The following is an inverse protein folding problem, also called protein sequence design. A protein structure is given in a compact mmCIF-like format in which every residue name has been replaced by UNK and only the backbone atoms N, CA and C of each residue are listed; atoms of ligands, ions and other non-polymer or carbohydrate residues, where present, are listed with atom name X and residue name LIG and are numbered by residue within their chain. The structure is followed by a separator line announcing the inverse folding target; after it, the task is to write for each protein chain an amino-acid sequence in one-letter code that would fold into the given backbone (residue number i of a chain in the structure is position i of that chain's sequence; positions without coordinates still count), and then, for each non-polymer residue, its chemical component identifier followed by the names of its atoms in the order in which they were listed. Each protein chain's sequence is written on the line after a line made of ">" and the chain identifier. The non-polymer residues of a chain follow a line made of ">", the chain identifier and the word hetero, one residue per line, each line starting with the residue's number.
data_IF_110031256055
#
_entry.id   IF_110031256055
#
_cell.length_a   1.000
_cell.length_b   1.000
_cell.length_c   1.000
_cell.angle_alpha   90.00
_cell.angle_beta   90.00
_cell.angle_gamma   90.00
#
_symmetry.space_group_name_H-M   'P 1'
#
loop_
_entity.id
_entity.type
_entity.pdbx_description
1 polymer ?
#
# COMPACT_ATOMS: atom_id res chain seq x y z
N UNK A 1 -35.36 15.96 11.62
CA UNK A 1 -34.11 15.60 11.52
C UNK A 1 -34.16 14.94 9.96
N UNK A 2 -33.11 15.25 9.28
CA UNK A 2 -33.31 14.26 8.11
C UNK A 2 -32.63 12.82 8.62
N UNK A 3 -32.53 11.71 8.36
CA UNK A 3 -31.69 10.55 8.68
C UNK A 3 -30.38 10.75 7.93
N UNK A 4 -29.00 10.67 8.47
CA UNK A 4 -27.61 11.24 7.86
C UNK A 4 -27.38 9.22 7.56
N UNK A 5 -27.22 8.97 5.92
CA UNK A 5 -27.02 8.07 5.62
C UNK A 5 -25.82 7.15 5.79
N UNK A 6 -25.90 5.87 6.59
CA UNK A 6 -25.22 4.71 7.01
C UNK A 6 -24.46 4.32 5.90
N UNK A 7 -23.18 3.91 6.38
CA UNK A 7 -21.87 3.58 5.79
C UNK A 7 -21.38 2.40 6.18
N UNK A 8 -20.91 1.60 5.83
CA UNK A 8 -19.66 0.75 6.17
C UNK A 8 -18.30 1.05 5.73
N UNK A 9 -17.38 1.08 7.18
CA UNK A 9 -15.89 1.26 6.50
C UNK A 9 -14.95 0.57 7.14
N UNK A 10 -14.23 -0.29 6.28
CA UNK A 10 -13.36 -0.96 6.65
C UNK A 10 -11.90 -0.63 6.30
N UNK A 11 -11.03 -0.59 7.12
CA UNK A 11 -9.52 -0.05 6.95
C UNK A 11 -8.70 -0.52 8.08
N UNK A 12 -7.27 0.15 8.37
CA UNK A 12 -6.38 -0.33 9.22
C UNK A 12 -6.41 0.50 10.52
N UNK A 13 -5.90 -0.29 11.40
CA UNK A 13 -5.94 1.13 12.63
C UNK A 13 -5.02 1.97 13.06
N UNK A 14 -5.16 2.58 12.41
CA UNK A 14 -3.98 3.68 12.26
C UNK A 14 -3.85 4.85 13.02
N UNK A 15 -2.87 5.81 13.50
CA UNK A 15 -3.15 6.92 14.26
C UNK A 15 -4.19 8.28 12.94
N UNK A 16 -3.25 7.82 11.96
CA UNK A 16 -3.84 9.05 10.71
C UNK A 16 -5.43 8.64 10.36
N UNK A 17 -5.89 8.00 11.01
CA UNK A 17 -7.92 8.10 10.55
C UNK A 17 -8.54 7.71 12.11
N UNK A 18 -7.78 7.66 13.43
CA UNK A 18 -8.21 7.86 14.55
C UNK A 18 -9.36 8.53 14.64
N UNK A 19 -9.56 9.55 14.64
CA UNK A 19 -10.48 10.64 14.15
C UNK A 19 -12.08 10.04 13.93
N UNK A 20 -11.80 9.49 12.82
CA UNK A 20 -12.91 8.57 11.79
C UNK A 20 -13.43 7.59 13.01
N UNK A 21 -12.91 6.93 13.55
CA UNK A 21 -12.69 5.82 14.21
C UNK A 21 -13.32 5.73 15.86
N UNK A 22 -13.05 7.11 16.18
CA UNK A 22 -13.71 7.77 17.49
C UNK A 22 -14.34 8.51 17.38
N UNK A 23 -15.02 8.89 16.33
CA UNK A 23 -15.97 9.77 15.94
C UNK A 23 -15.87 11.68 16.81
N UNK A 24 -14.66 11.62 16.52
CA UNK A 24 -14.39 13.06 16.56
C UNK A 24 -14.80 14.01 15.48
N UNK A 25 -13.98 13.07 13.94
CA UNK A 25 -14.35 13.92 12.60
C UNK A 25 -15.53 12.78 12.23
N UNK A 26 -16.59 13.56 11.77
CA UNK A 26 -17.84 12.80 11.04
C UNK A 26 -17.98 13.57 9.74
N UNK A 27 -17.60 12.66 8.30
CA UNK A 27 -18.36 13.36 7.21
C UNK A 27 -19.62 14.10 7.22
N UNK A 28 -20.04 15.02 6.39
CA UNK A 28 -20.92 15.53 6.46
C UNK A 28 -22.08 14.29 5.69
N UNK A 29 -23.52 14.74 6.44
CA UNK A 29 -24.68 13.67 6.20
C UNK A 29 -24.09 12.20 5.99
N UNK A 30 -23.13 11.91 6.10
CA UNK A 30 -23.13 10.41 6.68
C UNK A 30 -22.75 9.96 7.65
N UNK A 31 -22.89 8.50 8.50
CA UNK A 31 -23.00 8.34 9.60
C UNK A 31 -22.08 6.81 9.63
N UNK A 32 -20.52 6.73 10.02
CA UNK A 32 -19.80 6.06 9.61
C UNK A 32 -19.91 4.90 10.97
N UNK A 33 -19.98 2.85 10.16
CA UNK A 33 -19.65 2.38 10.85
C UNK A 33 -18.41 1.64 10.71
N UNK A 34 -17.39 2.05 11.16
CA UNK A 34 -16.18 1.56 10.56
C UNK A 34 -15.03 0.60 11.63
N UNK A 35 -15.01 -0.58 10.65
CA UNK A 35 -14.45 -1.65 10.81
C UNK A 35 -12.69 -1.86 11.08
N UNK A 36 -12.27 -2.24 12.09
CA UNK A 36 -10.77 -1.73 12.08
C UNK A 36 -9.82 -3.33 12.16
N UNK A 37 -10.79 -3.90 13.00
CA UNK A 37 -10.20 -5.69 13.58
C UNK A 37 -9.63 -6.67 12.79
N UNK A 38 -9.95 -6.09 11.16
CA UNK A 38 -9.28 -7.41 10.28
C UNK A 38 -7.96 -6.81 9.89
N UNK A 39 -7.01 -7.63 9.81
CA UNK A 39 -5.52 -7.62 8.79
C UNK A 39 -5.81 -7.31 7.41
N UNK A 40 -4.86 -6.83 7.13
CA UNK A 40 -5.21 -6.42 5.57
C UNK A 40 -5.40 -7.17 4.40
N UNK A 41 -4.75 -8.49 4.38
CA UNK A 41 -5.13 -9.39 3.50
C UNK A 41 -6.53 -10.03 3.11
N UNK A 42 -7.21 -9.64 4.89
CA UNK A 42 -8.81 -10.50 4.97
C UNK A 42 -9.68 -9.42 4.49
N UNK A 43 -9.45 -8.14 5.21
CA UNK A 43 -10.20 -6.92 4.73
C UNK A 43 -9.88 -6.98 2.88
N UNK A 44 -9.08 -6.50 2.50
CA UNK A 44 -8.81 -6.38 0.68
C UNK A 44 -9.82 -7.89 0.15
N UNK A 45 -9.19 -8.92 0.53
CA UNK A 45 -10.70 -10.07 0.12
C UNK A 45 -11.79 -10.13 0.51
N UNK A 46 -12.62 -9.30 1.29
CA UNK A 46 -13.94 -8.72 1.62
C UNK A 46 -14.52 -8.00 1.17
N UNK A 47 -13.50 -6.71 0.72
CA UNK A 47 -13.92 -5.88 -0.10
C UNK A 47 -14.23 -6.27 -1.44
N UNK A 48 -13.12 -6.79 -2.04
CA UNK A 48 -12.99 -6.54 -3.34
C UNK A 48 -13.59 -8.28 -3.81
N UNK A 49 -13.76 -9.22 -3.31
CA UNK A 49 -14.35 -10.55 -4.30
C UNK A 49 -15.95 -10.50 -3.36
N UNK A 50 -15.65 -9.99 -2.14
CA UNK A 50 -16.71 -10.57 -1.31
C UNK A 50 -18.06 -9.48 -1.88
N UNK A 51 -17.74 -8.01 -1.86
CA UNK A 51 -18.06 -6.86 -1.78
C UNK A 51 -18.95 -6.68 -0.35
N UNK A 52 -18.40 -6.91 0.91
CA UNK A 52 -19.03 -6.87 1.98
C UNK A 52 -18.80 -5.69 2.75
N UNK A 53 -18.10 -4.96 2.04
CA UNK A 53 -18.53 -3.41 2.76
C UNK A 53 -18.47 -2.37 1.74
N UNK A 54 -19.44 -0.96 2.06
CA UNK A 54 -19.59 0.13 1.03
C UNK A 54 -18.25 1.15 0.80
N UNK A 55 -17.20 0.93 1.97
CA UNK A 55 -16.21 1.64 1.53
C UNK A 55 -15.15 0.84 2.11
N UNK A 56 -13.68 1.18 1.73
CA UNK A 56 -12.54 0.32 1.87
C UNK A 56 -11.38 0.50 1.59
N UNK A 57 -10.21 0.15 2.65
CA UNK A 57 -8.80 0.42 2.15
C UNK A 57 -8.79 -0.76 1.50
N UNK A 58 -7.73 -1.13 0.32
CA UNK A 58 -7.26 -2.39 -0.24
C UNK A 58 -6.64 -1.26 -0.98
N UNK A 59 -5.57 -3.13 -0.95
CA UNK A 59 -4.13 -3.01 -1.30
C UNK A 59 -4.30 -2.46 -3.34
N UNK A 60 -3.53 -1.10 -3.39
CA UNK A 60 -3.67 -0.62 -4.85
C UNK A 60 -3.09 -1.33 -6.05
N UNK A 61 -2.19 -2.30 -5.89
CA UNK A 61 -1.99 -3.40 -6.83
C UNK A 61 -3.59 -4.14 -7.04
N UNK A 62 -3.87 -4.75 -5.98
CA UNK A 62 -5.18 -5.63 -6.55
C UNK A 62 -6.73 -4.23 -6.90
N UNK A 63 -6.22 -3.00 -6.80
CA UNK A 63 -7.73 -2.28 -7.18
C UNK A 63 -7.46 -1.86 -8.00
N UNK A 64 -5.77 -1.88 -9.06
CA UNK A 64 -5.82 -1.97 -10.50
C UNK A 64 -6.41 -3.61 -11.07
N UNK A 65 -5.75 -4.57 -10.64
CA UNK A 65 -6.93 -5.73 -11.58
C UNK A 65 -8.26 -5.74 -11.21
N UNK A 66 -8.66 -5.13 -10.32
CA UNK A 66 -9.86 -4.89 -9.96
C UNK A 66 -10.66 -4.34 -11.40
N UNK A 67 -10.05 -3.07 -11.05
CA UNK A 67 -10.59 -2.23 -12.22
C UNK A 67 -9.94 -2.41 -13.68
N UNK A 68 -8.78 -2.87 -13.43
CA UNK A 68 -9.13 -3.73 -15.61
C UNK A 68 -10.05 -5.09 -15.74
N UNK A 69 -10.00 -5.44 -14.81
CA UNK A 69 -11.69 -6.50 -15.05
C UNK A 69 -12.68 -6.03 -14.72
N UNK A 70 -13.40 -4.56 -14.95
CA UNK A 70 -14.22 -4.31 -14.85
C UNK A 70 -15.26 -4.47 -13.68
N UNK A 71 -14.47 -4.35 -12.48
CA UNK A 71 -15.00 -4.31 -11.15
C UNK A 71 -15.30 -2.95 -10.60
N UNK A 72 -17.02 -3.38 -10.35
CA UNK A 72 -17.82 -1.82 -9.93
C UNK A 72 -16.84 -1.36 -8.37
N UNK A 73 -15.86 -1.12 -8.61
CA UNK A 73 -15.32 -0.03 -7.70
C UNK A 73 -14.79 1.35 -8.10
N UNK A 74 -14.29 2.30 -7.35
CA UNK A 74 -14.09 3.52 -8.03
C UNK A 74 -12.74 3.82 -6.54
N UNK A 75 -11.90 4.61 -6.96
CA UNK A 75 -10.53 5.12 -5.96
C UNK A 75 -11.33 6.55 -5.73
N UNK A 76 -11.37 7.11 -4.30
CA UNK A 76 -11.28 8.27 -3.82
C UNK A 76 -9.47 8.32 -3.53
N UNK A 77 -9.13 9.25 -3.61
CA UNK A 77 -7.72 9.34 -3.78
C UNK A 77 -7.11 9.87 -2.46
N UNK A 78 -7.57 8.62 -1.47
CA UNK A 78 -6.68 8.52 0.28
C UNK A 78 -6.23 7.70 0.17
N UNK A 79 -5.01 8.13 0.23
CA UNK A 79 -3.91 6.76 0.43
C UNK A 79 -3.14 6.59 1.94
N UNK A 80 -4.29 5.37 2.96
CA UNK A 80 -3.72 5.22 3.93
C UNK A 80 -2.93 4.37 4.29
N UNK A 81 -1.75 4.16 3.74
CA UNK A 81 -1.26 3.36 3.94
C UNK A 81 -0.16 3.37 2.71
N UNK A 82 1.30 3.95 3.32
CA UNK A 82 2.50 3.91 2.49
C UNK A 82 3.92 3.60 3.36
N UNK A 83 4.45 2.92 2.67
CA UNK A 83 5.84 2.71 3.30
C UNK A 83 7.37 2.04 2.02
N UNK A 84 8.82 2.71 3.13
CA UNK A 84 9.38 2.31 1.55
C UNK A 84 9.50 0.84 2.06
N UNK A 85 9.82 -0.07 1.21
CA UNK A 85 10.35 -1.43 0.64
C UNK A 85 11.53 -2.21 0.51
N UNK A 86 12.62 -1.37 0.93
CA UNK A 86 14.23 -1.87 0.97
C UNK A 86 14.11 -2.72 2.10
N UNK A 87 13.44 -2.39 3.19
CA UNK A 87 13.60 -3.03 4.54
C UNK A 87 13.02 -4.57 4.57
N UNK A 88 12.23 -4.55 3.44
CA UNK A 88 11.34 -5.64 3.66
C UNK A 88 11.64 -6.42 2.49
N UNK A 89 12.69 -7.07 2.48
CA UNK A 89 13.47 -7.65 1.14
C UNK A 89 14.54 -8.65 2.41
N UNK A 90 14.28 -9.89 2.02
CA UNK A 90 14.80 -10.42 2.88
C UNK A 90 15.33 -11.42 2.41
N UNK A 91 16.76 -12.47 3.09
CA UNK A 91 17.70 -13.42 2.48
C UNK A 91 17.60 -14.38 3.05
N UNK A 92 18.44 -15.56 2.97
CA UNK A 92 19.00 -16.59 3.49
C UNK A 92 20.50 -16.12 3.14
N UNK A 93 21.33 -15.88 4.74
CA UNK A 93 22.19 -15.40 4.62
C UNK A 93 23.95 -16.73 4.32
N UNK A 94 23.36 -18.30 3.94
CA UNK A 94 23.95 -19.22 3.74
C UNK A 94 24.08 -18.95 2.14
N UNK A 95 23.10 -18.35 1.36
CA UNK A 95 22.81 -18.54 0.17
C UNK A 95 23.91 -17.86 -1.05
N UNK A 96 24.75 -16.72 0.01
CA UNK A 96 25.64 -16.09 -1.23
C UNK A 96 25.36 -14.68 -1.82
N UNK A 97 24.21 -14.68 -0.88
CA UNK A 97 23.31 -12.84 -1.68
C UNK A 97 23.99 -11.91 -1.09
N UNK A 98 24.75 -11.03 -1.53
CA UNK A 98 25.31 -9.58 -0.76
C UNK A 98 25.53 -8.78 -1.59
N UNK A 99 24.27 -8.19 -3.04
CA UNK A 99 24.09 -7.42 -3.57
C UNK A 99 22.79 -7.99 -4.63
N UNK A 100 21.86 -7.03 -5.01
CA UNK A 100 20.57 -7.04 -5.15
C UNK A 100 21.04 -8.10 -6.54
N UNK A 101 21.86 -7.70 -7.52
CA UNK A 101 21.63 -8.34 -8.73
C UNK A 101 22.19 -10.06 -8.67
N UNK A 102 22.69 -10.41 -7.45
CA UNK A 102 22.80 -11.82 -6.91
C UNK A 102 21.58 -12.59 -6.83
N UNK A 103 20.08 -11.82 -6.70
CA UNK A 103 18.52 -12.16 -7.11
C UNK A 103 18.61 -12.68 -8.29
N UNK A 104 19.30 -12.87 -9.19
CA UNK A 104 19.03 -13.43 -10.53
C UNK A 104 19.08 -14.71 -10.78
N UNK A 105 18.12 -15.53 -11.18
CA UNK A 105 17.96 -16.75 -11.26
C UNK A 105 17.56 -17.30 -9.51
N UNK A 106 17.22 -16.79 -8.34
CA UNK A 106 16.77 -17.33 -7.00
C UNK A 106 15.87 -17.93 -7.45
N UNK A 107 15.12 -18.35 -6.24
CA UNK A 107 14.04 -18.98 -5.71
C UNK A 107 13.62 -17.97 -4.78
N UNK A 108 12.62 -17.07 -5.61
CA UNK A 108 11.65 -16.21 -4.30
C UNK A 108 10.29 -16.25 -3.73
N UNK A 109 10.21 -16.40 -2.53
CA UNK A 109 8.83 -15.91 -1.83
C UNK A 109 8.59 -14.80 -1.51
N UNK A 110 6.78 -14.76 -1.77
CA UNK A 110 6.02 -14.17 -1.46
C UNK A 110 4.81 -14.50 -0.89
N UNK A 111 3.95 -13.52 -0.22
CA UNK A 111 2.96 -13.70 0.60
C UNK A 111 2.22 -14.10 -0.63
N UNK A 112 1.47 -12.86 -1.11
CA UNK A 112 0.92 -12.84 -2.60
C UNK A 112 1.42 -12.01 -3.53
N UNK A 113 1.50 -12.70 -4.71
CA UNK A 113 2.43 -12.15 -6.22
C UNK A 113 1.69 -10.77 -6.30
N UNK A 114 0.41 -10.39 -5.96
CA UNK A 114 -0.57 -9.25 -6.47
C UNK A 114 -0.27 -8.10 -5.37
N UNK A 115 -0.19 -8.11 -4.03
CA UNK A 115 -0.07 -7.20 -3.54
C UNK A 115 0.95 -5.90 -3.74
N UNK A 116 0.27 -4.65 -3.46
CA UNK A 116 1.16 -3.28 -3.37
C UNK A 116 2.69 -3.41 -3.40
N UNK A 117 2.49 -4.40 -2.01
CA UNK A 117 4.34 -4.08 -1.29
C UNK A 117 5.01 -4.88 -2.30
N UNK A 118 4.60 -5.78 -3.10
CA UNK A 118 5.25 -6.63 -3.50
C UNK A 118 5.53 -6.09 -5.20
N UNK A 119 4.43 -6.00 -5.64
CA UNK A 119 4.63 -4.75 -6.92
C UNK A 119 5.78 -3.89 -6.62
N UNK A 120 6.03 -3.07 -6.04
CA UNK A 120 6.65 -2.25 -5.53
C UNK A 120 8.14 -2.70 -5.37
N UNK A 121 8.20 -3.67 -4.43
CA UNK A 121 9.91 -4.42 -4.29
C UNK A 121 10.15 -5.02 -5.78
N UNK A 122 9.21 -5.52 -6.53
CA UNK A 122 9.71 -5.93 -8.03
C UNK A 122 10.28 -5.14 -8.68
N UNK A 123 9.35 -4.13 -9.21
CA UNK A 123 9.58 -2.79 -9.62
C UNK A 123 10.67 -2.19 -9.19
N UNK A 124 10.76 -2.18 -8.04
CA UNK A 124 12.61 -1.13 -7.19
C UNK A 124 13.47 -2.05 -7.76
N UNK A 125 13.36 -3.41 -7.62
CA UNK A 125 14.76 -4.27 -8.10
C UNK A 125 14.46 -4.23 -9.21
N UNK A 126 13.59 -4.36 -10.40
CA UNK A 126 13.97 -4.07 -11.82
C UNK A 126 14.38 -2.75 -12.30
N UNK A 127 14.48 -1.79 -11.59
CA UNK A 127 14.43 -0.44 -12.56
C UNK A 127 15.25 0.58 -11.46
N UNK A 128 15.67 0.14 -10.27
CA UNK A 128 16.87 0.65 -9.86
C UNK A 128 17.88 -0.24 -9.75
N UNK A 129 18.25 -1.01 -9.63
CA UNK A 129 19.12 -2.58 -9.32
C UNK A 129 19.13 -3.28 -10.42
N UNK A 130 18.57 -3.24 -11.85
CA UNK A 130 18.47 -4.37 -13.16
C UNK A 130 18.69 -5.60 -12.47
N UNK A 131 17.21 -5.87 -11.67
CA UNK A 131 17.32 -7.10 -11.18
C UNK A 131 15.86 -7.65 -12.15
N UNK A 132 15.57 -8.03 -12.82
CA UNK A 132 14.34 -8.48 -13.65
C UNK A 132 13.38 -9.44 -12.82
N UNK A 133 11.96 -9.12 -12.78
CA UNK A 133 11.41 -9.92 -11.83
C UNK A 133 10.91 -11.30 -12.79
N UNK A 134 11.14 -11.74 -14.17
CA UNK A 134 11.07 -12.64 -14.97
C UNK A 134 12.25 -13.30 -14.77
N UNK A 135 13.58 -12.97 -14.35
CA UNK A 135 15.03 -13.70 -13.65
C UNK A 135 14.78 -14.41 -13.05
N UNK A 136 13.88 -14.47 -12.03
CA UNK A 136 13.70 -15.25 -10.87
C UNK A 136 12.32 -16.18 -10.45
N UNK A 137 12.53 -17.51 -10.04
CA UNK A 137 11.11 -18.06 -9.75
C UNK A 137 10.55 -18.15 -8.37
N UNK A 138 8.95 -17.68 -8.35
CA UNK A 138 8.79 -17.22 -7.45
C UNK A 138 7.58 -18.14 -6.55
N UNK A 139 7.33 -18.27 -5.73
CA UNK A 139 6.65 -19.03 -4.77
C UNK A 139 5.47 -18.46 -3.57
N UNK A 140 4.29 -18.12 -4.37
CA UNK A 140 3.79 -17.56 -3.41
C UNK A 140 2.84 -18.99 -2.23
N UNK A 141 2.25 -18.17 -0.94
CA UNK A 141 1.66 -18.43 0.10
C UNK A 141 0.58 -18.54 0.05
N UNK A 142 0.04 -17.57 -0.18
CA UNK A 142 -1.58 -17.18 -0.25
C UNK A 142 -2.13 -16.74 -1.68
N UNK A 143 -3.49 -17.46 -1.70
CA UNK A 143 -4.42 -16.91 -2.85
C UNK A 143 -4.24 -15.19 -3.16
N UNK A 144 -4.18 -15.02 -4.33
CA UNK A 144 -4.43 -13.76 -4.88
C UNK A 144 -5.59 -12.96 -4.15
N UNK A 145 -5.95 -11.58 -4.17
CA UNK A 145 -7.11 -10.82 -3.67
C UNK A 145 -7.74 -10.74 -4.77
N UNK A 146 -7.33 -10.61 -5.74
CA UNK A 146 -8.39 -10.81 -7.37
C UNK A 146 -7.79 -11.85 -8.57
N UNK A 147 -8.41 -12.81 -8.64
CA UNK A 147 -7.52 -13.91 -10.17
C UNK A 147 -6.72 -12.93 -11.19
N UNK A 148 -5.49 -13.33 -11.16
CA UNK A 148 -5.13 -12.73 -12.47
C UNK A 148 -4.78 -14.04 -13.39
N UNK A 149 -4.65 -13.78 -14.91
CA UNK A 149 -3.46 -14.89 -15.45
C UNK A 149 -2.40 -14.57 -15.74
N UNK A 150 -1.73 -15.39 -14.90
CA UNK A 150 0.16 -15.03 -15.45
C UNK A 150 0.78 -14.97 -16.41
N UNK A 151 1.27 -14.21 -17.14
CA UNK A 151 2.04 -14.44 -18.13
C UNK A 151 2.67 -15.79 -18.58
N UNK A 152 2.96 -15.95 -18.95
CA UNK A 152 3.36 -17.68 -19.64
C UNK A 152 5.07 -18.00 -19.31
N UNK A 153 5.82 -16.92 -19.16
CA UNK A 153 7.17 -16.49 -19.01
C UNK A 153 7.14 -16.14 -17.37
N UNK A 154 6.37 -15.97 -16.49
CA UNK A 154 6.22 -15.60 -15.15
C UNK A 154 6.78 -17.22 -15.01
N UNK A 155 7.33 -17.48 -13.81
CA UNK A 155 7.67 -18.29 -12.79
C UNK A 155 7.34 -18.67 -11.69
N UNK A 156 5.57 -18.82 -11.32
CA UNK A 156 5.32 -18.64 -10.56
C UNK A 156 4.48 -19.85 -9.62
N UNK A 157 4.48 -20.13 -8.52
CA UNK A 157 3.98 -21.71 -8.40
C UNK A 157 3.31 -21.00 -6.50
N UNK A 158 2.29 -21.78 -6.94
CA UNK A 158 1.90 -21.76 -5.39
C UNK A 158 1.85 -23.16 -4.36
N UNK A 159 2.03 -22.13 -3.40
CA UNK A 159 2.51 -23.28 -1.62
C UNK A 159 1.52 -24.06 -1.42
N UNK A 160 1.91 -25.40 -1.27
CA UNK A 160 0.91 -26.12 -0.15
C UNK A 160 0.77 -25.40 1.19
N UNK A 161 -0.59 -25.13 1.41
CA UNK A 161 -1.45 -24.43 2.57
C UNK A 161 -0.83 -24.54 3.87
N UNK A 162 -0.16 -25.81 4.48
CA UNK A 162 0.96 -26.19 5.43
C UNK A 162 2.49 -25.77 5.25
N UNK A 163 2.81 -25.18 4.17
CA UNK A 163 4.60 -24.64 3.85
C UNK A 163 3.92 -22.80 4.54
N UNK A 164 4.80 -21.70 4.71
CA UNK A 164 5.34 -20.86 4.90
C UNK A 164 6.94 -20.19 4.46
N UNK A 165 6.38 -19.19 3.78
CA UNK A 165 7.73 -18.30 2.93
C UNK A 165 8.74 -18.26 3.87
N UNK A 166 8.68 -17.50 5.08
CA UNK A 166 9.55 -17.30 6.05
C UNK A 166 9.99 -18.45 6.81
N UNK A 167 9.32 -19.87 6.69
CA UNK A 167 10.18 -20.55 7.37
C UNK A 167 11.19 -21.41 6.36
N UNK A 168 10.32 -21.67 5.07
CA UNK A 168 11.33 -22.22 3.65
C UNK A 168 12.28 -20.92 3.53
N UNK A 169 12.57 -19.81 4.12
CA UNK A 169 13.60 -18.89 3.81
C UNK A 169 15.11 -19.28 5.00
N UNK A 170 14.32 -19.48 6.18
CA UNK A 170 15.41 -19.64 7.11
C UNK A 170 15.78 -21.06 6.90
N UNK A 171 15.15 -22.17 6.55
CA UNK A 171 15.55 -23.23 5.91
C UNK A 171 16.76 -23.36 5.04
N UNK A 172 16.52 -22.59 3.94
CA UNK A 172 17.29 -22.11 3.16
C UNK A 172 16.68 -23.05 1.43
N UNK A 173 15.24 -23.30 1.97
CA UNK A 173 14.61 -23.92 0.53
C UNK A 173 14.26 -22.96 -0.19
N UNK A 174 13.73 -21.43 -0.20
CA UNK A 174 13.89 -20.45 -0.82
C UNK A 174 15.70 -19.43 -0.13
N UNK A 175 15.59 -18.73 -1.09
CA UNK A 175 16.93 -17.91 -1.27
C UNK A 175 16.59 -16.60 -0.63
N UNK A 176 15.45 -16.15 -1.41
CA UNK A 176 14.89 -14.81 -0.72
C UNK A 176 13.25 -14.73 -0.55
N UNK A 177 12.95 -13.67 0.06
CA UNK A 177 11.65 -13.57 0.23
C UNK A 177 11.32 -11.43 0.65
N UNK A 178 10.29 -11.27 -0.75
CA UNK A 178 10.02 -10.44 -0.67
C UNK A 178 8.48 -10.72 0.14
N UNK A 179 8.64 -9.35 1.46
CA UNK A 179 7.31 -9.89 2.54
C UNK A 179 6.46 -8.26 2.58
N UNK A 180 5.81 -8.15 2.75
CA UNK A 180 4.73 -7.40 3.29
C UNK A 180 5.19 -6.62 4.87
N UNK A 181 5.44 -7.60 5.86
CA UNK A 181 5.81 -7.88 7.00
C UNK A 181 7.44 -7.81 7.33
N UNK A 182 7.29 -7.41 8.48
CA UNK A 182 8.41 -8.32 8.99
C UNK A 182 8.16 -9.63 9.65
N UNK A 183 8.84 -10.43 9.04
CA UNK A 183 9.67 -11.91 9.28
C UNK A 183 9.52 -12.52 10.74
N UNK A 184 9.19 -13.55 11.42
CA UNK A 184 9.28 -13.86 12.61
C UNK A 184 10.92 -14.57 12.38
N UNK A 185 11.53 -14.90 11.85
CA UNK A 185 12.83 -15.32 12.07
C UNK A 185 13.76 -14.40 11.88
N UNK A 186 13.29 -12.89 11.34
CA UNK A 186 14.27 -12.00 11.66
C UNK A 186 14.17 -11.02 13.24
N UNK A 187 12.58 -11.07 13.12
CA UNK A 187 12.64 -10.83 14.72
C UNK A 187 13.35 -11.39 15.97
N UNK A 188 13.19 -12.79 15.99
CA UNK A 188 13.89 -13.62 16.29
C UNK A 188 15.33 -13.72 16.53
N UNK A 189 15.84 -13.34 15.33
CA UNK A 189 17.15 -13.04 15.29
C UNK A 189 17.61 -14.21 14.65
N UNK A 190 17.19 -15.19 14.09
CA UNK A 190 17.78 -16.19 13.54
C UNK A 190 19.18 -15.67 12.11
N UNK A 191 20.58 -16.27 12.72
CA UNK A 191 21.47 -16.29 11.91
C UNK A 191 21.21 -16.10 10.25
N UNK A 192 20.39 -17.16 9.85
CA UNK A 192 20.53 -17.70 8.60
C UNK A 192 19.54 -16.71 8.14
N UNK A 193 19.01 -15.80 8.80
CA UNK A 193 17.91 -14.57 7.86
C UNK A 193 18.23 -13.29 8.04
N UNK A 194 18.69 -12.49 7.25
CA UNK A 194 19.35 -11.10 6.92
C UNK A 194 18.27 -10.22 5.96
N UNK A 195 18.50 -8.56 5.93
CA UNK A 195 18.17 -7.94 4.85
C UNK A 195 18.66 -7.95 4.17
N UNK A 196 18.36 -7.96 2.60
CA UNK A 196 19.27 -7.23 1.24
C UNK A 196 19.71 -6.21 1.53
N UNK A 197 19.40 -5.25 2.03
CA UNK A 197 20.04 -3.98 2.19
C UNK A 197 19.73 -3.77 3.80
N UNK A 198 20.81 -4.16 4.50
CA UNK A 198 21.38 -3.96 5.86
C UNK A 198 21.44 -2.71 6.46
N UNK A 199 21.87 -1.71 5.67
CA UNK A 199 22.02 0.00 5.45
C UNK A 199 20.34 0.43 4.69
N UNK A 200 19.22 -0.38 4.92
CA UNK A 200 17.82 0.37 4.28
C UNK A 200 17.55 1.31 4.74
N UNK A 201 17.40 1.56 5.55
CA UNK A 201 17.14 3.33 5.79
C UNK A 201 17.91 4.42 4.63
N UNK A 202 19.48 4.56 4.68
CA UNK A 202 20.30 5.22 3.82
C UNK A 202 19.80 4.76 2.43
N UNK A 203 19.56 3.71 2.42
CA UNK A 203 19.13 3.55 0.52
C UNK A 203 17.54 4.24 0.37
N UNK A 204 16.97 3.98 1.40
CA UNK A 204 15.28 4.41 1.30
C UNK A 204 15.34 6.26 0.72
N UNK A 205 16.21 6.57 1.92
CA UNK A 205 16.23 8.15 1.49
C UNK A 205 16.86 8.77 0.58
N UNK A 206 18.62 7.56 -0.32
CA UNK A 206 18.66 7.64 -1.52
C UNK A 206 17.68 7.92 -2.28
N UNK A 207 17.00 6.60 -2.45
CA UNK A 207 15.96 6.38 -3.54
C UNK A 207 15.24 7.45 -3.40
N UNK A 208 14.52 8.03 -2.45
CA UNK A 208 13.54 9.18 -2.48
C UNK A 208 14.21 10.36 -2.51
N UNK A 209 15.40 10.77 -2.80
CA UNK A 209 16.16 11.99 -3.03
C UNK A 209 15.93 11.68 -4.57
N UNK A 210 16.18 11.09 -5.35
CA UNK A 210 16.49 10.30 -6.33
C UNK A 210 15.21 10.69 -7.60
N UNK A 211 14.01 9.98 -6.67
CA UNK A 211 12.67 9.74 -7.29
C UNK A 211 11.40 10.72 -6.76
N UNK A 212 11.66 11.00 -5.30
CA UNK A 212 10.35 11.50 -5.01
C UNK A 212 9.18 10.47 -4.60
N UNK A 213 9.47 9.04 -4.81
CA UNK A 213 8.60 7.96 -4.41
C UNK A 213 8.47 7.91 -2.78
N UNK A 214 7.56 7.97 -1.98
CA UNK A 214 6.98 7.53 -0.92
C UNK A 214 5.87 6.39 -1.16
N UNK A 215 6.48 5.50 -1.26
CA UNK A 215 5.30 4.27 -1.87
C UNK A 215 3.96 3.85 -1.55
N UNK A 216 2.95 4.50 -2.56
CA UNK A 216 1.79 4.50 -1.96
C UNK A 216 1.40 2.66 -2.08
N UNK A 217 0.87 2.44 -0.82
CA UNK A 217 0.49 0.74 -0.79
C UNK A 217 -1.17 0.40 -1.10
N UNK A 218 -1.61 1.11 -0.11
CA UNK A 218 -3.17 1.09 -0.08
C UNK A 218 -4.01 2.62 -0.45
N UNK A 219 -4.84 2.20 -1.15
CA UNK A 219 -6.36 3.21 -1.95
C UNK A 219 -7.92 3.12 -0.87
N UNK A 220 -8.23 4.08 -0.86
CA UNK A 220 -9.84 3.97 0.01
C UNK A 220 -10.60 3.63 -1.68
N UNK A 221 -11.30 2.32 -1.77
CA UNK A 221 -12.18 2.06 -2.52
C UNK A 221 -13.65 2.38 -2.18
N UNK A 222 -14.65 2.55 -2.96
CA UNK A 222 -15.66 2.94 -2.68
C UNK A 222 -16.60 1.75 -4.47
N UNK A 223 -18.08 1.29 -3.86
CA UNK A 223 -18.61 0.46 -4.27
C UNK A 223 -19.06 1.69 -5.40
N UNK A 224 -19.13 1.69 -6.84
CA UNK A 224 -19.83 2.54 -7.50
C UNK A 224 -20.98 2.52 -7.91
N UNK A 225 -22.05 1.61 -6.97
CA UNK A 225 -23.42 1.76 -6.86
C UNK A 225 -23.86 2.88 -6.01
N UNK A 226 -22.52 3.51 -4.52
CA UNK A 226 -22.85 4.45 -3.82
C UNK A 226 -22.53 6.02 -4.40
N UNK A 227 -21.49 5.71 -5.29
CA UNK A 227 -21.33 6.86 -6.17
C UNK A 227 -22.39 7.33 -7.04
N UNK A 228 -23.02 6.67 -8.01
CA UNK A 228 -23.73 6.62 -8.67
C UNK A 228 -25.70 7.53 -8.21
N UNK A 229 -25.54 6.93 -6.93
CA UNK A 229 -26.86 7.17 -6.34
C UNK A 229 -26.28 8.47 -5.15
N UNK A 230 -25.31 8.74 -4.65
CA UNK A 230 -24.78 9.57 -4.00
C UNK A 230 -23.90 10.14 -4.31
N UNK A 231 -23.34 11.14 -5.39
CA UNK A 231 -22.45 11.94 -5.79
C UNK A 231 -21.16 12.93 -4.84
N UNK A 232 -22.35 13.00 -3.73
CA UNK A 232 -21.62 14.07 -2.92
C UNK A 232 -20.97 13.31 -1.58
N UNK A 233 -20.88 11.96 -1.92
CA UNK A 233 -20.73 10.62 -0.42
C UNK A 233 -18.67 10.81 -0.62
N UNK A 234 -18.34 10.55 -2.04
CA UNK A 234 -16.27 10.78 -2.11
C UNK A 234 -15.99 12.07 -1.76
N UNK A 235 -16.57 13.09 -2.09
CA UNK A 235 -16.10 14.30 -1.24
C UNK A 235 -16.44 14.51 -0.23
N UNK A 236 -16.98 14.64 0.58
CA UNK A 236 -17.55 14.56 2.15
C UNK A 236 -16.56 13.42 3.37
N UNK A 237 -16.09 12.18 2.20
CA UNK A 237 -15.10 11.48 2.45
C UNK A 237 -13.56 11.42 2.78
N UNK A 238 -13.63 12.01 1.71
CA UNK A 238 -11.92 13.14 0.96
C UNK A 238 -11.63 14.13 2.29
N UNK A 239 -12.49 14.95 2.30
CA UNK A 239 -12.62 16.02 3.24
C UNK A 239 -12.17 15.26 4.98
N UNK A 240 -13.71 14.61 5.43
CA UNK A 240 -13.25 13.86 6.45
C UNK A 240 -11.73 13.25 7.19
N UNK A 241 -11.27 12.14 6.06
CA UNK A 241 -10.10 11.61 5.94
C UNK A 241 -8.82 12.58 6.09
N UNK A 242 -8.84 14.06 4.92
CA UNK A 242 -7.72 15.10 5.58
C UNK A 242 -8.04 15.74 6.86
N UNK A 243 -8.77 16.00 7.41
CA UNK A 243 -9.58 16.47 8.78
C UNK A 243 -8.81 15.14 9.87
N UNK A 244 -9.22 14.17 9.29
CA UNK A 244 -8.55 13.44 10.54
C UNK A 244 -7.48 12.91 10.98
N UNK A 245 -6.63 13.06 9.70
CA UNK A 245 -4.99 13.06 9.25
C UNK A 245 -4.54 14.06 9.95
N UNK A 246 -5.31 15.44 9.28
CA UNK A 246 -4.38 17.01 10.03
C UNK A 246 -4.48 16.76 11.68
N UNK A 247 -5.32 16.37 12.23
CA UNK A 247 -5.64 16.38 13.69
C UNK A 247 -4.11 15.01 14.17
N UNK A 248 -4.25 13.56 13.43
CA UNK A 248 -3.43 13.01 13.61
C UNK A 248 -2.12 13.33 13.60
N UNK A 249 -1.89 14.23 12.52
CA UNK A 249 -0.43 14.75 12.51
C UNK A 249 -0.33 15.57 13.70
N UNK A 250 -0.89 16.99 13.90
CA UNK A 250 -0.69 17.75 14.81
C UNK A 250 -0.65 17.03 16.31
N UNK A 251 -1.24 16.12 16.62
CA UNK A 251 -0.83 14.94 17.53
C UNK A 251 0.26 14.03 17.68
N UNK A 252 0.43 13.97 16.70
CA UNK A 252 2.28 12.95 16.74
C UNK A 252 3.18 13.75 16.93
N UNK A 253 3.21 15.28 16.70
CA UNK A 253 4.04 16.41 17.24
C UNK A 253 4.63 16.03 18.66
N UNK A 254 3.94 16.01 18.93
CA UNK A 254 4.02 15.13 20.83
C UNK A 254 5.20 14.23 20.80
N UNK A 255 6.32 13.98 21.18
CA UNK A 255 7.04 12.82 21.55
C UNK A 255 6.29 11.83 22.94
N UNK A 256 5.78 12.41 23.92
CA UNK A 256 5.05 11.57 24.87
C UNK A 256 3.96 10.30 24.49
N UNK A 257 3.96 10.71 23.59
CA UNK A 257 2.79 9.71 23.16
C UNK A 257 3.10 8.55 22.65
N UNK A 258 4.72 8.46 21.69
CA UNK A 258 5.39 7.37 21.76
C UNK A 258 6.49 7.00 22.49
N UNK A 259 6.51 5.84 22.89
CA UNK A 259 7.68 5.30 23.67
C UNK A 259 8.77 4.93 22.87
N UNK A 260 9.41 5.97 22.21
CA UNK A 260 10.40 5.89 21.54
C UNK A 260 11.07 6.76 22.05
N UNK A 261 13.20 6.69 22.83
CA UNK A 261 13.94 7.50 23.50
C UNK A 261 14.15 8.51 22.22
N UNK A 262 14.75 8.44 20.99
CA UNK A 262 14.72 9.30 19.36
C UNK A 262 13.53 9.63 18.85
N UNK A 263 11.73 9.30 19.76
CA UNK A 263 11.12 9.73 18.57
C UNK A 263 11.33 11.31 17.83
N UNK A 264 11.41 12.53 18.65
CA UNK A 264 11.65 13.53 18.11
C UNK A 264 12.71 14.30 17.33
N UNK A 265 13.78 13.44 17.44
CA UNK A 265 14.86 13.44 16.06
C UNK A 265 14.94 12.66 15.10
N UNK A 266 13.98 11.46 15.28
CA UNK A 266 13.62 10.33 13.92
C UNK A 266 12.45 11.53 13.26
N UNK A 267 11.46 12.20 13.90
CA UNK A 267 10.41 13.50 13.68
C UNK A 267 11.10 14.69 12.76
N UNK A 268 12.11 15.04 13.48
CA UNK A 268 12.58 16.11 12.79
C UNK A 268 13.48 15.84 11.59
N UNK A 269 14.22 15.15 11.23
CA UNK A 269 15.00 14.26 10.03
C UNK A 269 14.21 14.01 9.53
N UNK A 270 12.70 13.52 9.04
CA UNK A 270 11.72 12.89 8.26
C UNK A 270 11.32 14.16 7.75
N UNK A 271 10.95 15.09 8.90
CA UNK A 271 10.53 16.55 8.11
C UNK A 271 11.54 17.48 6.97
N UNK A 272 12.87 17.42 7.55
CA UNK A 272 14.12 17.56 6.80
C UNK A 272 13.89 16.71 5.46
N UNK A 273 13.76 15.37 5.74
CA UNK A 273 13.88 14.53 4.78
C UNK A 273 12.89 14.97 3.66
N UNK A 274 11.77 14.77 4.07
CA UNK A 274 10.63 14.16 3.27
C UNK A 274 9.24 15.84 3.18
N UNK A 275 9.71 16.49 4.17
CA UNK A 275 8.64 17.57 3.96
C UNK A 275 7.33 17.42 5.33
N UNK A 276 6.70 18.42 5.78
CA UNK A 276 5.56 17.86 6.72
C UNK A 276 4.31 17.44 6.90
N UNK A 277 4.30 16.80 5.30
CA UNK A 277 2.95 15.65 5.40
C UNK A 277 3.32 14.94 4.16
N UNK A 278 4.46 13.69 4.04
CA UNK A 278 4.45 12.83 3.23
C UNK A 278 3.10 11.74 3.13
N UNK A 279 2.04 11.89 3.99
CA UNK A 279 0.78 11.53 3.86
C UNK A 279 -0.25 11.78 3.05
N UNK A 280 0.18 13.07 2.15
CA UNK A 280 -0.48 13.68 1.35
C UNK A 280 -1.74 12.97 0.95
N UNK A 281 -2.95 13.22 0.75
CA UNK A 281 -3.69 13.01 0.19
C UNK A 281 -4.21 13.52 -1.32
N UNK A 282 -5.05 13.19 -2.40
CA UNK A 282 -5.59 13.83 -3.18
C UNK A 282 -4.62 13.56 -4.37
N UNK A 283 -4.87 13.98 -6.14
CA UNK A 283 -4.11 14.20 -6.96
C UNK A 283 -3.62 15.04 -7.14
N UNK A 284 -2.13 15.41 -6.14
CA UNK A 284 -0.83 16.23 -6.70
C UNK A 284 0.05 15.45 -7.04
N UNK A 285 0.75 16.20 -7.85
CA UNK A 285 1.89 16.41 -8.78
C UNK A 285 2.70 15.14 -8.48
N UNK A 286 2.73 14.87 -7.26
CA UNK A 286 3.66 13.78 -6.61
C UNK A 286 3.32 12.11 -6.68
N UNK A 287 1.82 12.51 -5.94
CA UNK A 287 1.04 11.14 -6.18
C UNK A 287 0.81 10.42 -7.60
N UNK A 288 0.24 11.74 -8.56
CA UNK A 288 0.03 11.41 -9.96
C UNK A 288 1.04 10.91 -10.58
N UNK A 289 2.81 10.84 -10.29
CA UNK A 289 3.81 10.51 -10.62
C UNK A 289 3.51 9.47 -10.47
N UNK A 290 3.70 8.86 -9.10
CA UNK A 290 3.81 7.59 -8.31
C UNK A 290 2.78 6.55 -8.91
N UNK A 291 1.20 6.93 -8.71
CA UNK A 291 0.48 6.38 -9.03
C UNK A 291 0.52 6.10 -10.98
N UNK A 292 1.68 6.86 -11.45
CA UNK A 292 1.51 6.40 -12.80
C UNK A 292 2.64 5.38 -12.85
N UNK A 293 3.46 5.97 -12.57
CA UNK A 293 5.06 4.26 -11.70
C UNK A 293 4.26 3.08 -11.46
N UNK A 294 3.11 3.13 -10.58
CA UNK A 294 2.40 1.77 -9.92
C UNK A 294 1.83 1.34 -11.04
N UNK A 295 1.03 2.19 -11.81
CA UNK A 295 0.08 1.42 -13.24
C UNK A 295 1.09 0.82 -14.47
N UNK A 296 2.32 1.52 -14.41
CA UNK A 296 3.50 0.91 -15.03
C UNK A 296 3.77 -0.22 -14.80
N UNK A 297 4.43 -0.22 -13.36
CA UNK A 297 5.03 -1.48 -12.89
C UNK A 297 3.80 -2.51 -13.28
N UNK A 298 2.70 -2.16 -12.65
CA UNK A 298 1.56 -3.43 -12.91
C UNK A 298 1.31 -3.95 -14.31
N UNK A 299 1.24 -2.98 -15.54
CA UNK A 299 1.58 -3.30 -16.78
C UNK A 299 2.61 -4.34 -17.17
N UNK A 300 3.65 -4.05 -16.58
CA UNK A 300 4.77 -4.41 -16.85
C UNK A 300 5.01 -5.72 -16.31
N UNK A 301 4.33 -6.08 -15.53
CA UNK A 301 4.93 -7.42 -14.61
C UNK A 301 3.43 -8.00 -14.83
N UNK A 302 2.97 -7.73 -15.90
CA UNK A 302 1.49 -8.53 -16.14
C UNK A 302 -0.21 -8.99 -15.48
N UNK A 303 0.28 -7.87 -14.34
CA UNK A 303 -0.65 -8.01 -13.95
C UNK A 303 -2.36 -7.11 -14.16
N UNK A 304 -2.29 -6.19 -15.14
CA UNK A 304 -3.41 -5.47 -15.87
C UNK A 304 -2.86 -5.63 -17.30
N UNK A 305 -3.96 -5.39 -18.19
CA UNK A 305 -4.09 -5.59 -19.52
C UNK A 305 -3.25 -4.27 -20.50
N UNK A 306 -3.69 -3.21 -19.72
CA UNK A 306 -3.15 -1.67 -20.49
C UNK A 306 -2.47 -1.19 -19.24
N UNK A 307 -2.09 0.29 -19.44
CA UNK A 307 -1.23 1.14 -18.65
C UNK A 307 -3.72 2.02 -18.67
N UNK A 308 -3.36 1.73 -17.50
CA UNK A 308 -4.89 2.75 -17.59
C UNK A 308 -5.06 4.07 -16.77
N UNK A 309 -5.36 5.30 -17.06
CA UNK A 309 -5.39 6.61 -16.98
C UNK A 309 -5.71 6.69 -15.74
N UNK A 310 -5.29 7.45 -15.17
CA UNK A 310 -5.55 7.70 -13.70
C UNK A 310 -7.36 8.01 -13.72
N UNK A 311 -7.53 9.23 -14.20
CA UNK A 311 -8.68 9.67 -14.41
C UNK A 311 -10.30 8.79 -14.56
N UNK A 312 -9.32 7.49 -15.04
CA UNK A 312 -10.18 6.12 -14.93
C UNK A 312 -10.66 5.57 -13.90
N UNK A 313 -9.53 5.79 -13.32
CA UNK A 313 -9.30 4.79 -12.04
C UNK A 313 -9.53 5.67 -10.69
N UNK A 314 -9.26 6.89 -10.92
CA UNK A 314 -9.88 7.87 -9.45
C UNK A 314 -11.11 9.40 -9.45
N UNK A 315 -11.70 8.95 -8.91
CA UNK A 315 -12.92 10.07 -8.93
C UNK A 315 -12.02 11.68 -8.55
N UNK A 316 -12.68 12.50 -9.64
CA UNK A 316 -12.52 14.08 -9.21
C UNK A 316 -12.84 14.83 -8.03
N UNK A 317 -12.02 14.94 -6.89
CA UNK A 317 -12.19 15.81 -5.59
C UNK A 317 -12.63 17.06 -5.75
N UNK A 318 -12.47 17.50 -7.14
CA UNK A 318 -12.79 18.99 -7.29
C UNK A 318 -14.28 19.42 -7.05
N UNK A 319 -14.31 20.29 -6.54
CA UNK A 319 -15.45 20.99 -6.23
C UNK A 319 -15.65 22.73 -7.42
N UNK A 320 -15.46 22.81 -8.25
CA UNK A 320 -14.99 23.97 -8.83
C UNK A 320 -14.05 24.86 -8.34
N UNK A 321 -13.44 25.93 -9.27
CA UNK A 321 -12.77 26.98 -8.73
C UNK A 321 -13.78 28.02 -8.16
N UNK A 322 -13.16 28.57 -7.23
CA UNK A 322 -13.87 29.89 -6.43
C UNK A 322 -12.39 30.67 -6.61
N UNK A 323 -13.14 31.72 -6.53
CA UNK A 323 -12.00 33.65 -6.31
C UNK A 323 -11.79 33.44 -5.10
N UNK A 324 -10.33 33.08 -5.10
CA UNK A 324 -10.22 33.72 -3.76
C UNK A 324 -9.55 32.44 -3.05
N UNK A 325 -8.51 32.57 -2.06
CA UNK A 325 -7.75 31.44 -1.10
C UNK A 325 -8.46 30.90 -0.11
N UNK A 326 -9.85 30.37 -0.71
CA UNK A 326 -10.63 29.62 0.95
C UNK A 326 -11.20 28.92 -0.11
N UNK A 327 -10.49 27.66 0.25
CA UNK A 327 -11.49 26.50 -0.34
C UNK A 327 -12.73 26.29 1.10
N UNK A 328 -14.02 25.31 0.16
CA UNK A 328 -15.33 25.13 0.87
C UNK A 328 -14.60 23.98 1.98
N UNK A 329 -15.63 24.19 3.01
CA UNK A 329 -15.84 22.95 3.75
C UNK A 329 -16.42 22.04 3.63
#
# INVERSE_FOLDING_TARGET
>A
MSQKLELTLAMGDYEIVRALKDGTVEPDGIKLNVLTKMDSTTRHWRFLRNQDFDVAECSCSSYLVARDQGMPFEGIPVFLHRRFRHGFMFINTTKGISEPKDLIGCKMGVKQFQSSAQLWMRGILEHEYGVPHRSMEFFSELDESIEFDPPDDLKLTRLPNDKSVEMMLAEGELDAVLHPDLIKPLVEKDPRVGRLFPNFKEEEIAFFERTRIFPIMHVLGIKKEIVEKYPWVPINLYHAFNEAKAIAMKRMVNPRIVPLAWYREAWEEQEEIMGTDPWQYGMTEDNESQLQKLVGYSHEQGMIRREIPLDELFLDMSQGRKRGDVFRV
#
